data_IF_636443076653
#
_entry.id   IF_636443076653
#
_cell.length_a   1.000
_cell.length_b   1.000
_cell.length_c   1.000
_cell.angle_alpha   90.00
_cell.angle_beta   90.00
_cell.angle_gamma   90.00
#
_symmetry.space_group_name_H-M   'P 1'
#
loop_
_entity.id
_entity.type
_entity.pdbx_description
1 polymer ?
#
# COMPACT_ATOMS: atom_id res chain seq x y z
N UNK A 1 -11.23 7.44 -23.99
CA UNK A 1 -10.26 6.81 -24.25
C UNK A 1 -11.24 4.88 -23.92
N UNK A 2 -11.13 4.13 -25.17
CA UNK A 2 -12.04 2.91 -25.04
C UNK A 2 -11.10 2.26 -23.37
N UNK A 3 -11.82 1.36 -22.93
CA UNK A 3 -10.87 0.15 -22.04
C UNK A 3 -10.49 -0.87 -23.06
N UNK A 4 -9.32 -1.34 -22.81
CA UNK A 4 -8.26 -1.76 -23.13
C UNK A 4 -8.89 -3.79 -22.77
N UNK A 5 -9.39 -4.12 -23.97
CA UNK A 5 -10.26 -5.47 -24.20
C UNK A 5 -9.55 -6.79 -23.48
N UNK A 6 -9.99 -7.57 -22.58
CA UNK A 6 -9.10 -8.37 -22.15
C UNK A 6 -8.31 -9.63 -22.71
N UNK A 7 -8.61 -9.62 -23.82
CA UNK A 7 -8.68 -10.99 -24.99
C UNK A 7 -7.33 -10.83 -26.07
N UNK A 8 -7.32 -9.11 -26.32
CA UNK A 8 -6.49 -8.91 -27.27
C UNK A 8 -5.06 -8.67 -26.93
N UNK A 9 -4.06 -8.27 -27.97
CA UNK A 9 -2.43 -8.00 -27.60
C UNK A 9 -3.18 -6.12 -27.59
N UNK A 10 -2.51 -6.24 -25.92
CA UNK A 10 -2.61 -5.18 -25.36
C UNK A 10 -1.44 -3.85 -25.30
N UNK A 11 -1.29 -2.65 -25.89
CA UNK A 11 -0.09 -1.92 -26.35
C UNK A 11 -0.20 -1.90 -25.10
N UNK A 12 1.15 -1.42 -24.34
CA UNK A 12 1.23 -1.05 -23.03
C UNK A 12 1.38 0.64 -22.42
N UNK A 13 1.13 1.17 -23.31
CA UNK A 13 1.28 2.65 -23.47
C UNK A 13 -0.62 3.21 -23.46
N UNK A 14 -1.27 2.34 -24.24
CA UNK A 14 -2.69 2.59 -23.85
C UNK A 14 -3.60 1.93 -22.59
N UNK A 15 -2.32 0.66 -21.72
CA UNK A 15 -2.88 0.24 -20.68
C UNK A 15 -2.62 1.45 -19.97
N UNK A 16 -1.40 1.92 -19.60
CA UNK A 16 -1.10 3.11 -18.69
C UNK A 16 -2.04 3.87 -19.10
N UNK A 17 -2.25 4.54 -20.15
CA UNK A 17 -2.85 6.04 -20.56
C UNK A 17 -4.37 5.30 -19.67
N UNK A 18 -5.06 4.25 -19.44
CA UNK A 18 -6.36 3.80 -19.18
C UNK A 18 -6.15 3.72 -17.88
N UNK A 19 -5.32 3.12 -17.22
CA UNK A 19 -5.32 3.48 -15.64
C UNK A 19 -4.84 4.87 -15.28
N UNK A 20 -4.25 5.92 -15.88
CA UNK A 20 -4.03 7.36 -15.75
C UNK A 20 -5.20 7.75 -15.62
N UNK A 21 -6.36 7.90 -16.72
CA UNK A 21 -7.40 7.65 -16.77
C UNK A 21 -8.49 7.58 -15.61
N UNK A 22 -8.11 6.20 -15.04
CA UNK A 22 -9.03 5.86 -13.95
C UNK A 22 -8.58 6.35 -13.14
N UNK A 23 -7.50 6.55 -12.52
CA UNK A 23 -6.68 7.49 -11.76
C UNK A 23 -7.28 9.00 -11.16
N UNK A 24 -7.29 9.62 -12.55
CA UNK A 24 -7.25 11.01 -12.49
C UNK A 24 -9.54 10.94 -12.29
N UNK A 25 -9.97 10.21 -12.51
CA UNK A 25 -11.65 9.89 -12.41
C UNK A 25 -11.92 9.81 -10.87
N UNK A 26 -10.81 8.41 -10.43
CA UNK A 26 -11.27 8.38 -9.03
C UNK A 26 -10.23 9.73 -8.10
N UNK A 27 -9.13 10.17 -8.63
CA UNK A 27 -8.95 11.32 -7.28
C UNK A 27 -9.99 12.30 -7.61
N UNK A 28 -10.80 12.95 -8.76
CA UNK A 28 -11.69 13.79 -8.92
C UNK A 28 -12.96 13.46 -8.26
N UNK A 29 -13.58 12.03 -8.08
CA UNK A 29 -14.52 11.87 -7.26
C UNK A 29 -14.63 11.95 -5.93
N UNK A 30 -13.11 11.31 -5.51
CA UNK A 30 -13.12 11.40 -4.26
C UNK A 30 -12.68 12.98 -3.73
N UNK A 31 -11.92 13.66 -4.28
CA UNK A 31 -11.71 15.00 -4.23
C UNK A 31 -12.97 15.94 -4.14
N UNK A 32 -13.76 15.52 -4.93
CA UNK A 32 -15.19 16.46 -4.66
C UNK A 32 -15.45 16.91 -3.44
N UNK A 33 -15.92 15.19 -3.35
CA UNK A 33 -16.24 14.70 -2.08
C UNK A 33 -15.83 15.50 -0.76
N UNK A 34 -14.81 15.31 -0.59
CA UNK A 34 -13.46 16.02 0.34
C UNK A 34 -13.73 17.49 0.36
N UNK A 35 -13.58 18.04 -0.55
CA UNK A 35 -14.54 19.07 -0.55
C UNK A 35 -15.68 19.43 -0.25
N UNK A 36 -16.69 18.99 -0.53
CA UNK A 36 -17.78 19.73 0.37
C UNK A 36 -17.82 18.94 1.67
N UNK A 37 -17.39 18.03 2.10
CA UNK A 37 -17.13 17.67 3.55
C UNK A 37 -16.87 18.79 4.20
N UNK A 38 -15.07 19.25 3.69
CA UNK A 38 -14.45 20.33 4.21
C UNK A 38 -15.46 21.67 4.42
N UNK A 39 -16.16 22.48 3.21
CA UNK A 39 -16.80 22.68 3.46
C UNK A 39 -18.46 23.18 4.58
N UNK A 40 -18.36 21.43 4.97
CA UNK A 40 -19.37 21.56 6.15
C UNK A 40 -18.56 21.88 7.52
N UNK A 41 -16.94 21.52 7.29
CA UNK A 41 -16.34 21.50 8.56
C UNK A 41 -16.32 20.12 9.11
N UNK A 42 -16.35 19.27 8.36
CA UNK A 42 -15.68 17.73 8.82
C UNK A 42 -13.94 17.50 8.62
N UNK A 43 -13.69 17.05 9.38
CA UNK A 43 -12.10 16.93 10.00
C UNK A 43 -11.72 15.26 9.95
N UNK A 44 -10.91 14.87 9.43
CA UNK A 44 -10.35 13.41 9.72
C UNK A 44 -11.01 13.07 8.15
N UNK A 45 -11.37 13.34 7.11
CA UNK A 45 -11.73 13.05 6.10
C UNK A 45 -10.76 11.88 5.03
N UNK A 46 -11.53 10.46 5.02
CA UNK A 46 -10.72 9.81 4.31
C UNK A 46 -11.65 8.68 3.53
N UNK A 47 -11.03 7.89 2.75
CA UNK A 47 -11.76 7.03 1.81
C UNK A 47 -11.39 5.58 2.20
N UNK A 48 -11.99 4.11 2.08
CA UNK A 48 -11.54 3.43 2.31
C UNK A 48 -10.71 2.64 1.09
N UNK A 49 -9.83 2.01 1.02
CA UNK A 49 -8.70 1.17 0.36
C UNK A 49 -8.84 0.02 0.44
N UNK A 50 -8.66 -0.52 -0.64
CA UNK A 50 -7.99 -1.87 -0.62
C UNK A 50 -6.79 -2.22 -1.37
N UNK A 51 -5.93 -2.98 -0.84
CA UNK A 51 -4.39 -3.33 -0.96
C UNK A 51 -3.94 -3.40 -2.10
N UNK A 52 -4.33 -3.93 -3.12
CA UNK A 52 -4.10 -4.76 -4.59
C UNK A 52 -4.44 -3.79 -5.63
N UNK A 53 -4.85 -3.00 -5.63
CA UNK A 53 -5.24 -2.07 -6.84
C UNK A 53 -3.97 -1.18 -7.13
N UNK A 54 -3.94 -0.97 -8.49
CA UNK A 54 -3.14 0.20 -9.36
C UNK A 54 -3.10 1.23 -9.67
N UNK A 55 -3.77 1.68 -8.34
CA UNK A 55 -4.52 3.40 -7.96
C UNK A 55 -2.95 3.87 -7.33
N UNK A 56 -3.07 5.06 -8.26
CA UNK A 56 -2.37 6.26 -6.83
C UNK A 56 -2.96 6.31 -5.93
N UNK A 57 -2.00 5.87 -4.71
CA UNK A 57 -2.44 6.29 -3.24
C UNK A 57 -2.21 7.55 -3.59
N UNK A 58 -1.16 7.94 -3.16
CA UNK A 58 -0.53 9.65 -3.38
C UNK A 58 -1.84 10.50 -3.92
N UNK A 59 -2.02 10.58 -5.17
CA UNK A 59 -2.38 11.16 -6.42
C UNK A 59 -4.19 10.66 -5.58
N UNK A 60 -4.83 9.71 -4.89
CA UNK A 60 -6.63 9.75 -4.79
C UNK A 60 -6.49 10.56 -2.92
N UNK A 61 -5.24 9.95 -1.95
CA UNK A 61 -5.05 11.04 -0.96
C UNK A 61 -5.34 12.16 -0.71
N UNK A 62 -4.79 13.34 -1.86
CA UNK A 62 -4.22 14.37 -2.44
C UNK A 62 -5.37 15.37 -1.18
N UNK A 63 -6.42 15.17 -1.38
CA UNK A 63 -7.42 15.55 -0.77
C UNK A 63 -8.17 15.14 0.40
N UNK A 64 -7.63 14.28 0.84
CA UNK A 64 -8.03 13.40 1.89
C UNK A 64 -7.02 13.83 3.36
N UNK A 65 -7.48 13.60 4.72
CA UNK A 65 -7.01 14.49 5.67
C UNK A 65 -6.03 13.04 6.26
N UNK A 66 -6.79 11.68 5.96
CA UNK A 66 -5.73 10.32 7.01
C UNK A 66 -6.26 9.62 5.64
N UNK A 67 -5.23 8.71 5.56
CA UNK A 67 -5.15 7.31 4.34
C UNK A 67 -6.18 6.20 5.74
N UNK A 68 -6.79 5.79 4.73
CA UNK A 68 -7.53 4.63 5.41
C UNK A 68 -7.47 3.26 4.34
N UNK A 69 -7.57 2.04 4.84
CA UNK A 69 -7.40 1.01 4.26
C UNK A 69 -7.93 0.04 5.10
N UNK A 70 -8.35 -1.21 3.78
CA UNK A 70 -8.75 -2.45 4.14
C UNK A 70 -8.31 -3.82 4.44
N UNK A 71 -7.84 -4.43 5.54
CA UNK A 71 -6.62 -5.36 5.27
C UNK A 71 -7.40 -6.92 5.81
N UNK A 72 -6.82 -7.83 5.11
CA UNK A 72 -7.83 -9.59 5.11
C UNK A 72 -6.74 -10.51 4.80
N UNK A 73 -5.50 -9.75 5.10
CA UNK A 73 -4.39 -10.99 4.56
C UNK A 73 -4.47 -12.49 5.79
N UNK A 74 -4.13 -13.49 5.10
CA UNK A 74 -3.59 -14.44 6.09
C UNK A 74 -2.85 -14.51 7.35
N UNK A 75 -2.83 -15.45 7.62
CA UNK A 75 -1.83 -14.89 8.75
C UNK A 75 -0.61 -15.34 8.21
N UNK A 76 -0.25 -16.24 7.55
CA UNK A 76 1.22 -16.43 7.19
C UNK A 76 1.59 -15.78 6.20
N UNK A 77 1.22 -14.16 5.77
CA UNK A 77 1.66 -13.13 4.70
C UNK A 77 1.95 -12.02 5.44
N UNK A 78 2.50 -11.95 6.65
CA UNK A 78 3.24 -11.15 7.46
C UNK A 78 4.22 -9.98 6.73
N UNK A 79 4.76 -10.55 6.09
CA UNK A 79 5.95 -9.51 5.31
C UNK A 79 5.23 -8.83 3.97
N UNK A 80 3.88 -8.96 3.07
CA UNK A 80 3.30 -8.40 2.18
C UNK A 80 2.30 -7.51 3.65
N UNK A 81 1.89 -7.29 4.65
CA UNK A 81 1.26 -6.89 5.61
C UNK A 81 2.02 -5.88 5.94
N UNK A 82 3.06 -6.10 6.63
CA UNK A 82 4.36 -4.78 6.61
C UNK A 82 4.79 -4.13 5.60
N UNK A 83 4.84 -4.57 4.31
CA UNK A 83 5.37 -3.94 3.16
C UNK A 83 3.97 -2.75 2.72
N UNK A 84 2.66 -3.21 2.82
CA UNK A 84 1.33 -2.05 2.79
C UNK A 84 1.63 -1.41 3.85
N UNK A 85 1.83 -1.42 5.05
CA UNK A 85 1.70 -0.56 6.21
C UNK A 85 2.45 0.33 6.25
N UNK A 86 3.57 0.28 5.62
CA UNK A 86 4.92 0.90 5.83
C UNK A 86 4.74 2.03 4.36
N UNK A 87 3.86 1.40 3.26
CA UNK A 87 4.05 2.30 2.03
C UNK A 87 2.30 3.42 2.42
N UNK A 88 1.83 2.79 3.35
CA UNK A 88 0.64 3.77 3.53
C UNK A 88 0.79 4.71 4.67
N UNK A 89 2.14 4.26 5.86
CA UNK A 89 2.47 5.47 6.83
C UNK A 89 3.07 6.60 6.07
N UNK A 90 3.45 6.37 4.46
CA UNK A 90 4.51 7.55 3.31
C UNK A 90 3.43 7.42 2.64
N UNK A 91 2.54 7.51 2.54
CA UNK A 91 1.51 8.46 1.66
C UNK A 91 1.33 9.21 2.02
N UNK A 92 0.80 9.91 3.31
CA UNK A 92 1.13 11.56 3.80
C UNK A 92 1.75 11.71 5.13
N UNK A 93 2.78 10.84 4.61
CA UNK A 93 3.84 10.87 6.29
C UNK A 93 3.14 11.58 7.57
N UNK A 94 2.24 10.60 7.89
CA UNK A 94 1.21 10.57 8.97
C UNK A 94 0.84 9.58 9.11
N UNK A 95 0.13 9.05 10.51
CA UNK A 95 -0.84 7.90 10.85
C UNK A 95 -2.11 7.65 9.65
N UNK A 96 -1.81 6.27 9.74
CA UNK A 96 -3.12 5.96 8.77
C UNK A 96 -4.12 5.04 9.94
N UNK A 97 -4.94 5.16 9.12
CA UNK A 97 -6.19 3.82 9.70
C UNK A 97 -6.59 2.69 8.80
N UNK A 98 -6.54 1.33 9.69
CA UNK A 98 -7.06 0.34 9.39
C UNK A 98 -8.96 -0.03 9.58
N UNK A 99 -9.61 0.53 8.28
CA UNK A 99 -11.08 0.59 8.84
C UNK A 99 -11.73 -0.51 8.97
N UNK A 100 -11.12 -1.83 8.30
CA UNK A 100 -11.48 -3.30 8.23
C UNK A 100 -10.30 -4.19 8.24
N UNK A 101 -10.25 -5.15 9.80
CA UNK A 101 -9.53 -6.25 9.44
C UNK A 101 -10.70 -7.25 10.16
N UNK A 102 -10.52 -8.41 9.54
CA UNK A 102 -11.06 -9.80 10.34
C UNK A 102 -10.84 -10.18 11.91
N UNK A 103 -11.92 -10.13 12.49
CA UNK A 103 -12.36 -10.52 13.45
C UNK A 103 -11.99 -11.70 14.08
N UNK A 104 -11.90 -12.78 13.31
CA UNK A 104 -12.17 -14.25 13.10
C UNK A 104 -11.24 -15.09 11.84
N UNK A 105 -12.48 -14.95 11.12
CA UNK A 105 -11.88 -15.78 9.37
C UNK A 105 -12.39 -14.60 8.65
N UNK A 106 -11.67 -14.78 7.32
CA UNK A 106 -12.61 -14.12 6.32
C UNK A 106 -13.75 -15.26 5.49
N UNK A 107 -14.85 -14.98 5.36
CA UNK A 107 -15.73 -15.54 4.78
C UNK A 107 -15.95 -15.56 3.29
N UNK A 108 -15.64 -14.79 2.58
CA UNK A 108 -15.90 -13.88 1.32
C UNK A 108 -15.36 -15.40 0.47
N UNK A 109 -16.18 -16.03 -0.80
CA UNK A 109 -16.06 -16.49 -2.02
C UNK A 109 -14.20 -16.15 -2.67
N UNK A 110 -13.73 -14.83 -2.44
CA UNK A 110 -12.57 -15.06 -2.40
C UNK A 110 -11.41 -14.65 -1.85
N UNK A 111 -11.64 -15.58 -0.42
CA UNK A 111 -10.87 -15.42 0.78
C UNK A 111 -10.69 -16.94 1.28
N UNK A 112 -9.28 -16.78 1.61
CA UNK A 112 -8.63 -18.23 2.75
C UNK A 112 -9.94 -17.96 3.98
N UNK A 113 -11.06 -19.01 4.22
CA UNK A 113 -11.76 -19.04 4.70
C UNK A 113 -11.10 -19.69 6.28
N UNK A 114 -9.72 -19.88 6.61
CA UNK A 114 -8.90 -20.64 7.20
C UNK A 114 -9.58 -19.92 8.37
N UNK A 115 -9.61 -20.79 9.85
CA UNK A 115 -9.64 -20.26 11.07
C UNK A 115 -8.61 -19.77 11.32
N UNK A 116 -8.44 -18.75 12.34
CA UNK A 116 -7.15 -17.73 12.52
C UNK A 116 -6.52 -18.59 14.10
N UNK A 117 -4.87 -19.21 13.96
CA UNK A 117 -3.93 -19.59 14.78
C UNK A 117 -4.55 -18.88 16.27
N UNK A 118 -4.49 -19.46 17.07
CA UNK A 118 -4.58 -18.70 19.00
C UNK A 118 -3.10 -17.97 18.81
N UNK A 119 -3.68 -16.67 19.10
CA UNK A 119 -2.74 -15.39 19.30
C UNK A 119 -2.92 -14.52 17.81
N UNK A 120 -3.14 -14.64 16.92
CA UNK A 120 -2.97 -14.45 15.76
C UNK A 120 -3.94 -13.06 15.54
N UNK A 121 -5.18 -13.03 16.11
CA UNK A 121 -5.88 -11.82 16.06
C UNK A 121 -5.10 -10.87 17.11
N UNK A 122 -4.62 -11.10 18.21
CA UNK A 122 -3.95 -10.33 18.57
C UNK A 122 -2.52 -9.55 18.34
N UNK A 123 -1.83 -10.43 17.52
CA UNK A 123 -0.44 -9.94 16.68
C UNK A 123 -1.60 -9.09 15.11
N UNK A 124 -2.39 -9.68 14.77
CA UNK A 124 -2.97 -8.66 13.52
C UNK A 124 -3.42 -7.61 14.23
N UNK A 125 -4.03 -7.16 15.81
CA UNK A 125 -4.37 -5.90 16.39
C UNK A 125 -2.94 -5.03 16.53
N UNK A 126 -1.85 -5.60 16.78
CA UNK A 126 -0.98 -4.88 17.13
C UNK A 126 0.15 -4.38 16.07
N UNK A 127 -0.09 -5.03 14.88
CA UNK A 127 1.12 -5.49 13.75
C UNK A 127 0.67 -3.66 13.06
N UNK A 128 -0.77 -3.34 12.92
CA UNK A 128 -0.90 -1.73 12.29
C UNK A 128 0.15 -0.31 12.85
N UNK A 129 -0.38 -1.15 14.39
CA UNK A 129 0.03 0.19 15.18
C UNK A 129 1.44 -0.03 15.33
N UNK A 130 2.37 -1.17 15.13
CA UNK A 130 3.72 -1.14 15.08
C UNK A 130 4.55 -0.57 13.48
N UNK A 131 3.45 -0.39 12.58
CA UNK A 131 3.95 0.13 11.51
C UNK A 131 3.09 1.57 11.87
N UNK A 132 2.49 2.15 12.77
CA UNK A 132 2.30 3.59 12.51
C UNK A 132 1.05 3.99 12.44
N UNK A 133 -0.22 3.10 12.54
CA UNK A 133 -1.85 3.28 12.37
C UNK A 133 -2.11 3.63 13.83
N UNK A 134 -2.99 4.65 13.70
CA UNK A 134 -3.65 4.95 15.04
C UNK A 134 -4.93 4.46 15.40
N UNK A 135 -5.77 3.81 14.05
CA UNK A 135 -6.88 3.01 14.59
C UNK A 135 -6.68 1.74 13.70
N UNK A 136 -7.74 0.89 13.97
CA UNK A 136 -7.99 -0.90 13.80
C UNK A 136 -9.15 -1.40 13.81
N UNK A 137 -9.83 -1.16 13.29
CA UNK A 137 -11.64 -1.44 13.25
C UNK A 137 -11.71 -3.04 13.03
N UNK A 138 -12.57 -3.58 12.93
CA UNK A 138 -12.93 -5.30 12.78
C UNK A 138 -14.29 -5.07 11.96
N UNK A 139 -14.09 -5.54 10.66
CA UNK A 139 -15.36 -6.56 10.36
C UNK A 139 -15.48 -8.05 10.52
N UNK A 140 -16.61 -8.47 11.50
CA UNK A 140 -18.01 -7.05 12.13
C UNK A 140 -18.23 -7.71 13.48
N UNK A 141 -19.18 -6.55 13.82
CA UNK A 141 -18.91 -6.66 15.60
C UNK A 141 -20.19 -8.19 15.90
N UNK A 142 -21.35 -8.06 15.17
CA UNK A 142 -21.82 -9.87 14.96
C UNK A 142 -22.36 -10.63 13.77
N UNK A 143 -21.82 -11.41 13.68
CA UNK A 143 -21.86 -12.25 12.19
C UNK A 143 -24.04 -12.09 11.80
N UNK A 144 -23.51 -11.45 10.45
CA UNK A 144 -24.40 -11.70 9.54
C UNK A 144 -25.54 -12.53 9.97
N UNK A 145 -27.21 -12.81 10.31
CA UNK A 145 -27.78 -13.82 10.16
C UNK A 145 -28.19 -14.49 8.94
N UNK A 146 -27.98 -13.73 7.61
CA UNK A 146 -28.40 -14.39 6.13
C UNK A 146 -27.32 -12.98 5.13
N UNK A 147 -27.44 -13.42 3.99
CA UNK A 147 -27.16 -12.35 2.65
C UNK A 147 -25.52 -13.36 2.22
N UNK A 148 -24.93 -12.10 1.92
CA UNK A 148 -23.44 -12.33 1.04
C UNK A 148 -22.61 -12.96 1.72
N UNK A 149 -22.66 -12.29 2.96
CA UNK A 149 -21.29 -12.29 3.88
C UNK A 149 -21.81 -13.46 5.02
N UNK A 150 -22.70 -14.06 4.78
CA UNK A 150 -23.23 -15.17 5.65
C UNK A 150 -22.06 -15.77 6.58
N UNK A 151 -20.85 -16.04 6.21
CA UNK A 151 -19.99 -17.25 5.87
C UNK A 151 -19.10 -16.40 6.90
N UNK A 152 -18.88 -15.01 6.99
CA UNK A 152 -18.07 -14.58 7.20
C UNK A 152 -17.91 -14.38 9.22
N UNK A 153 -16.62 -14.60 9.54
CA UNK A 153 -16.22 -14.26 10.83
C UNK A 153 -16.37 -13.02 11.72
N UNK A 154 -16.96 -13.16 12.50
CA UNK A 154 -16.91 -11.73 13.80
C UNK A 154 -16.43 -11.76 15.10
N UNK A 155 -16.53 -10.47 15.73
CA UNK A 155 -16.31 -10.97 17.80
C UNK A 155 -17.43 -11.55 18.28
N UNK A 156 -18.74 -11.99 17.67
CA UNK A 156 -19.81 -12.67 18.25
C UNK A 156 -20.39 -13.80 16.86
N UNK A 157 -21.02 -14.83 17.02
CA UNK A 157 -22.09 -15.25 16.02
C UNK A 157 -23.27 -14.58 16.32
N UNK A 158 -23.61 -15.17 15.04
CA UNK A 158 -25.45 -14.45 14.69
C UNK A 158 -26.20 -14.82 16.38
N UNK A 159 -26.03 -15.58 17.18
CA UNK A 159 -26.58 -16.11 17.96
C UNK A 159 -26.05 -14.88 19.52
N UNK A 160 -25.56 -14.55 19.42
CA UNK A 160 -24.80 -13.44 19.75
C UNK A 160 -23.80 -14.06 20.84
N UNK A 161 -23.04 -15.15 21.24
CA UNK A 161 -22.06 -15.71 21.67
C UNK A 161 -20.54 -15.64 21.53
N UNK A 162 -19.97 -15.28 22.36
CA UNK A 162 -17.89 -14.90 21.70
C UNK A 162 -17.41 -16.24 20.69
N UNK A 163 -16.74 -15.35 20.26
CA UNK A 163 -15.85 -16.96 19.59
C UNK A 163 -14.39 -16.52 20.74
N UNK A 164 -13.35 -17.39 20.38
CA UNK A 164 -12.27 -17.20 21.17
C UNK A 164 -11.54 -16.04 20.89
N UNK A 165 -11.68 -16.14 19.70
CA UNK A 165 -10.97 -14.49 18.76
C UNK A 165 -11.39 -13.38 19.64
N UNK A 166 -12.55 -13.37 20.19
CA UNK A 166 -13.33 -12.10 20.84
C UNK A 166 -12.26 -11.76 22.30
N UNK A 167 -11.97 -12.80 22.82
CA UNK A 167 -11.07 -12.73 23.99
C UNK A 167 -9.30 -12.07 23.68
N UNK A 168 -9.12 -12.68 22.68
CA UNK A 168 -7.77 -11.55 21.88
C UNK A 168 -7.73 -10.13 21.53
N UNK A 169 -8.81 -10.28 21.02
CA UNK A 169 -8.82 -8.76 20.71
C UNK A 169 -9.18 -7.73 22.17
N UNK A 170 -10.22 -8.13 22.79
CA UNK A 170 -10.49 -7.41 24.38
C UNK A 170 -9.03 -7.37 25.03
N UNK A 171 -8.10 -8.31 24.91
CA UNK A 171 -6.59 -8.78 25.42
C UNK A 171 -6.17 -7.19 25.02
N UNK A 172 -5.63 -7.52 23.52
CA UNK A 172 -5.09 -6.08 22.50
C UNK A 172 -5.64 -5.01 22.78
N UNK A 173 -6.76 -4.52 22.60
CA UNK A 173 -7.68 -3.57 23.44
C UNK A 173 -7.14 -2.98 24.30
N UNK A 174 -7.10 -3.57 25.93
CA UNK A 174 -6.74 -3.21 26.76
C UNK A 174 -5.28 -2.93 26.97
N UNK A 175 -4.71 -3.85 25.72
CA UNK A 175 -2.81 -3.54 26.23
C UNK A 175 -2.62 -2.10 25.64
N UNK A 176 -3.24 -2.05 24.26
CA UNK A 176 -2.92 -0.54 23.87
C UNK A 176 -3.75 0.38 24.61
N UNK A 177 -4.85 0.47 24.95
CA UNK A 177 -5.39 1.50 26.22
C UNK A 177 -3.71 1.73 27.48
N UNK A 178 -3.74 1.01 27.90
CA UNK A 178 -2.29 0.98 28.22
C UNK A 178 -1.32 1.60 28.34
N UNK A 179 -0.76 0.98 26.90
CA UNK A 179 0.02 1.71 25.74
C UNK A 179 0.07 3.00 25.31
N UNK A 180 -0.99 4.08 25.20
CA UNK A 180 -1.81 4.85 24.46
C UNK A 180 -0.71 5.80 25.17
N UNK A 181 -0.32 6.28 26.49
CA UNK A 181 0.60 7.32 26.15
C UNK A 181 1.59 7.42 25.75
N UNK A 182 2.67 5.93 25.64
CA UNK A 182 3.76 6.27 25.03
C UNK A 182 3.79 6.06 23.76
N UNK A 183 2.34 5.59 22.94
CA UNK A 183 2.32 5.63 22.24
C UNK A 183 1.77 6.98 21.13
N UNK A 184 1.37 7.94 21.90
CA UNK A 184 1.01 8.84 21.09
C UNK A 184 1.43 10.21 21.19
N UNK A 185 1.48 10.56 19.59
CA UNK A 185 2.72 11.16 19.06
C UNK A 185 4.38 10.24 18.35
N UNK A 186 4.06 8.88 19.13
CA UNK A 186 5.39 7.97 18.57
C UNK A 186 5.50 8.64 16.70
N UNK A 187 6.60 7.95 16.48
CA UNK A 187 6.78 8.48 14.82
C UNK A 187 7.54 7.50 14.70
N UNK A 188 7.37 6.46 13.33
CA UNK A 188 8.59 5.90 13.20
C UNK A 188 9.53 6.22 12.24
N UNK A 189 10.85 6.03 12.41
CA UNK A 189 11.66 7.29 11.01
C UNK A 189 12.80 6.17 10.26
N UNK A 190 12.72 6.05 9.62
CA UNK A 190 13.39 5.09 8.26
C UNK A 190 14.56 6.14 7.62
N UNK A 191 16.00 5.52 8.00
CA UNK A 191 17.01 6.22 6.89
C UNK A 191 16.70 5.76 5.47
N UNK A 192 16.20 4.51 5.07
CA UNK A 192 16.04 3.49 4.21
C UNK A 192 14.89 3.66 3.60
N UNK A 193 14.43 3.40 2.17
CA UNK A 193 13.35 3.43 1.08
C UNK A 193 13.32 2.47 0.58
N UNK A 194 12.12 2.17 0.06
CA UNK A 194 12.25 1.13 -1.26
C UNK A 194 11.01 1.92 -2.00
N UNK A 195 11.54 2.30 -3.47
CA UNK A 195 10.24 2.81 -4.17
C UNK A 195 9.28 1.18 -4.77
N UNK A 196 8.01 1.68 -4.86
CA UNK A 196 6.87 1.02 -5.26
C UNK A 196 6.35 1.94 -6.67
N UNK A 197 6.31 1.67 -7.80
CA UNK A 197 5.84 2.03 -8.68
C UNK A 197 4.33 1.62 -9.75
N UNK A 198 3.49 2.75 -8.77
CA UNK A 198 2.18 2.14 -10.05
C UNK A 198 2.33 1.67 -11.35
N UNK A 199 3.08 2.72 -11.94
CA UNK A 199 3.28 2.37 -13.80
C UNK A 199 4.08 0.93 -13.99
N UNK A 200 5.08 1.16 -12.99
CA UNK A 200 6.20 -0.52 -13.22
C UNK A 200 4.57 -2.15 -13.14
N UNK A 201 3.85 -1.51 -11.87
CA UNK A 201 2.80 -2.69 -11.40
C UNK A 201 2.20 -3.01 -12.72
N UNK A 202 1.47 -1.53 -13.34
CA UNK A 202 0.51 -1.75 -14.75
C UNK A 202 1.48 -2.50 -15.21
N UNK A 203 2.82 -1.98 -16.28
CA UNK A 203 3.67 -2.34 -17.62
C UNK A 203 3.80 -4.25 -17.08
N UNK A 204 4.20 -4.89 -16.14
CA UNK A 204 4.65 -5.90 -16.27
C UNK A 204 3.34 -6.88 -15.54
N UNK A 205 2.32 -6.21 -15.35
CA UNK A 205 0.79 -6.98 -15.69
C UNK A 205 0.54 -7.11 -16.65
N UNK A 206 0.81 -6.17 -17.27
CA UNK A 206 0.47 -5.86 -18.91
C UNK A 206 1.47 -6.89 -19.75
N UNK A 207 2.75 -6.99 -19.60
CA UNK A 207 4.01 -8.03 -20.42
C UNK A 207 4.86 -7.97 -19.15
N UNK A 208 4.59 -9.20 -18.69
CA UNK A 208 5.39 -9.69 -17.80
C UNK A 208 6.50 -10.04 -18.06
N UNK A 209 8.05 -9.95 -17.77
CA UNK A 209 8.93 -11.06 -17.60
C UNK A 209 9.16 -11.89 -18.08
N UNK A 210 8.75 -12.91 -17.44
CA UNK A 210 8.61 -13.92 -17.83
C UNK A 210 7.09 -14.39 -17.11
N UNK A 211 6.91 -15.78 -16.90
CA UNK A 211 5.38 -16.61 -17.02
C UNK A 211 5.69 -16.44 -15.24
N UNK A 212 4.59 -15.97 -14.57
CA UNK A 212 4.14 -16.06 -13.41
C UNK A 212 5.26 -15.03 -12.00
N UNK A 213 5.57 -14.10 -13.87
CA UNK A 213 6.14 -13.05 -12.89
C UNK A 213 5.14 -11.84 -12.05
N UNK A 214 5.34 -11.75 -10.66
CA UNK A 214 4.64 -10.40 -9.93
C UNK A 214 5.77 -9.59 -9.58
N UNK A 215 5.61 -8.37 -9.91
CA UNK A 215 6.50 -6.94 -9.52
C UNK A 215 5.87 -6.77 -8.00
N UNK A 216 4.84 -7.27 -7.83
CA UNK A 216 5.21 -6.86 -6.10
C UNK A 216 5.26 -7.59 -5.39
N UNK A 217 5.17 -9.24 -5.56
CA UNK A 217 5.82 -10.35 -4.90
C UNK A 217 7.33 -9.96 -4.81
N UNK A 218 8.15 -9.38 -5.82
CA UNK A 218 9.19 -9.49 -5.54
C UNK A 218 10.32 -8.31 -5.28
N UNK A 219 9.14 -7.09 -5.03
CA UNK A 219 9.71 -6.23 -3.90
C UNK A 219 9.17 -6.24 -2.29
N UNK A 220 8.17 -7.23 -2.47
CA UNK A 220 7.93 -8.20 -0.75
C UNK A 220 9.27 -8.65 -0.59
N UNK A 221 9.50 -9.35 -1.65
CA UNK A 221 10.82 -10.17 -0.87
C UNK A 221 12.02 -9.41 -0.57
N UNK A 222 12.48 -8.15 -1.70
CA UNK A 222 13.58 -7.36 -1.16
C UNK A 222 13.01 -6.43 -0.17
N UNK A 223 11.93 -6.28 -0.20
CA UNK A 223 11.49 -5.48 1.40
C UNK A 223 11.93 -5.86 2.57
N UNK A 224 11.15 -7.59 2.54
CA UNK A 224 11.15 -8.31 4.07
C UNK A 224 13.58 -8.79 4.02
N UNK A 225 14.23 -8.75 3.24
CA UNK A 225 15.57 -8.85 3.07
C UNK A 225 15.97 -7.83 3.68
N UNK A 226 15.43 -6.32 4.18
CA UNK A 226 15.96 -5.27 4.60
C UNK A 226 14.94 -4.78 5.84
N UNK A 227 14.20 -5.29 5.65
CA UNK A 227 13.16 -5.05 6.90
C UNK A 227 13.57 -5.71 8.52
N UNK A 228 13.96 -7.05 8.41
CA UNK A 228 14.61 -7.98 9.24
C UNK A 228 15.87 -7.38 10.05
N UNK A 229 16.38 -6.20 9.45
CA UNK A 229 17.37 -5.74 10.76
C UNK A 229 16.98 -3.99 10.35
N UNK A 230 16.25 -3.69 9.56
CA UNK A 230 16.40 -2.35 9.55
C UNK A 230 14.75 -1.64 9.09
N UNK A 231 14.24 -0.35 9.55
CA UNK A 231 13.20 -0.01 9.42
C UNK A 231 13.46 0.55 7.99
N UNK A 232 12.23 0.22 7.56
CA UNK A 232 12.33 0.46 5.90
C UNK A 232 10.74 0.89 5.41
N UNK A 233 10.74 2.30 4.49
CA UNK A 233 9.89 3.12 4.40
C UNK A 233 9.34 2.36 2.99
N UNK A 234 8.25 2.51 2.34
CA UNK A 234 7.56 2.08 0.86
C UNK A 234 7.22 3.42 0.38
N UNK A 235 7.99 3.85 -0.48
CA UNK A 235 7.48 5.06 -1.16
C UNK A 235 7.28 5.12 -2.54
N UNK A 236 5.97 5.85 -2.74
CA UNK A 236 5.95 6.59 -4.45
C UNK A 236 6.91 7.23 -4.91
N UNK A 237 6.56 7.35 -6.10
CA UNK A 237 7.68 7.84 -7.07
C UNK A 237 7.47 9.48 -6.83
N UNK A 238 6.61 10.16 -6.13
CA UNK A 238 6.10 11.47 -5.93
C UNK A 238 6.78 11.79 -4.41
N UNK A 239 6.85 10.86 -3.59
CA UNK A 239 7.52 11.01 -2.41
C UNK A 239 9.11 11.87 -2.12
N UNK A 240 9.11 12.42 -1.13
CA UNK A 240 10.38 13.10 -0.80
C UNK A 240 11.38 12.45 -0.62
N UNK A 241 12.44 12.85 -1.17
CA UNK A 241 13.54 11.86 -0.68
C UNK A 241 14.30 12.41 0.54
N UNK A 242 13.95 13.26 1.01
CA UNK A 242 14.98 14.22 2.32
C UNK A 242 14.69 13.28 3.42
N UNK A 243 15.99 13.38 3.89
CA UNK A 243 16.11 12.39 5.13
C UNK A 243 16.29 11.07 5.07
N UNK A 244 15.97 10.68 3.67
CA UNK A 244 16.78 9.11 3.29
C UNK A 244 18.40 9.36 3.52
N UNK A 245 19.10 8.04 3.40
CA UNK A 245 20.25 8.23 3.06
C UNK A 245 20.82 6.98 1.91
N UNK A 246 19.73 6.09 1.80
CA UNK A 246 19.68 4.90 1.27
C UNK A 246 18.01 4.83 -0.08
N UNK A 247 18.19 5.06 -1.26
CA UNK A 247 17.21 4.45 -1.48
C UNK A 247 16.87 3.59 -2.91
N UNK A 248 16.36 2.43 -2.53
CA UNK A 248 16.32 1.23 -3.42
C UNK A 248 15.24 1.21 -4.46
N UNK A 249 15.73 0.96 -5.69
CA UNK A 249 14.44 1.00 -6.90
C UNK A 249 14.48 0.06 -7.84
N UNK A 250 14.31 -1.55 -7.07
CA UNK A 250 14.35 -2.49 -7.77
C UNK A 250 13.11 -2.14 -9.60
N UNK A 251 13.37 -2.78 -10.16
CA UNK A 251 12.23 -2.69 -11.36
C UNK A 251 11.71 -1.29 -11.50
N UNK A 252 12.41 -0.01 -11.65
CA UNK A 252 11.67 1.22 -11.45
C UNK A 252 11.74 1.41 -13.43
N UNK A 253 11.10 0.63 -14.14
CA UNK A 253 10.74 1.06 -15.54
C UNK A 253 11.34 2.01 -16.32
N UNK A 254 10.40 3.30 -15.52
CA UNK A 254 10.56 4.82 -15.75
C UNK A 254 10.92 5.33 -14.45
N UNK A 255 12.08 6.46 -14.80
CA UNK A 255 12.40 7.24 -13.84
C UNK A 255 11.94 8.50 -14.38
N UNK A 256 11.75 8.91 -15.31
CA UNK A 256 11.14 10.30 -15.59
C UNK A 256 9.40 10.42 -15.30
N UNK A 257 9.06 10.00 -13.85
CA UNK A 257 7.59 10.07 -13.26
C UNK A 257 7.70 10.60 -12.14
N UNK A 258 6.85 11.85 -12.12
CA UNK A 258 6.47 13.09 -11.18
C UNK A 258 7.38 13.60 -10.97
N UNK A 259 8.32 13.85 -11.64
CA UNK A 259 9.98 14.86 -11.73
C UNK A 259 10.94 13.74 -10.65
N UNK A 260 11.06 12.96 -10.83
CA UNK A 260 11.62 11.79 -9.69
C UNK A 260 13.73 11.70 -10.34
N UNK A 261 13.40 12.05 -11.76
CA UNK A 261 14.81 12.24 -12.14
C UNK A 261 15.60 13.17 -11.56
N UNK A 262 15.08 14.63 -11.87
CA UNK A 262 15.49 16.08 -11.59
C UNK A 262 15.88 15.50 -9.81
N UNK A 263 14.87 15.03 -8.80
CA UNK A 263 14.92 15.19 -7.64
C UNK A 263 15.88 13.69 -6.84
N UNK A 264 16.12 13.03 -7.52
CA UNK A 264 17.25 11.86 -7.62
C UNK A 264 18.43 12.26 -7.76
N UNK A 265 18.83 12.98 -8.51
CA UNK A 265 19.96 13.70 -8.94
C UNK A 265 20.90 13.84 -8.04
N UNK A 266 19.71 15.08 -7.52
CA UNK A 266 19.99 16.38 -6.57
C UNK A 266 20.43 15.58 -5.28
N UNK A 267 19.70 14.72 -4.87
CA UNK A 267 19.72 14.00 -3.71
C UNK A 267 20.88 12.64 -3.31
N UNK A 268 21.63 12.07 -4.68
CA UNK A 268 22.32 11.60 -4.71
C UNK A 268 23.39 12.48 -4.85
N UNK A 269 23.51 14.06 -5.28
CA UNK A 269 24.85 14.98 -5.35
C UNK A 269 25.00 15.68 -3.83
N UNK A 270 23.64 15.56 -2.99
CA UNK A 270 23.82 15.44 -1.67
C UNK A 270 24.12 14.58 -1.00
N UNK A 271 24.71 13.69 -1.28
CA UNK A 271 25.19 12.21 -0.45
C UNK A 271 24.21 11.47 -0.04
N UNK A 272 23.26 11.31 -0.82
CA UNK A 272 22.12 10.08 -0.77
C UNK A 272 22.76 9.00 -1.32
N UNK A 273 22.56 7.28 -1.06
CA UNK A 273 22.98 6.56 -2.23
C UNK A 273 21.88 5.99 -2.89
N UNK A 274 21.60 5.61 -3.88
CA UNK A 274 20.90 4.86 -4.81
C UNK A 274 20.78 3.66 -5.11
N UNK A 275 20.51 2.88 -5.03
CA UNK A 275 20.72 1.63 -4.94
C UNK A 275 19.46 0.97 -6.70
N UNK A 276 19.81 1.10 -7.35
CA UNK A 276 19.30 0.67 -8.75
C UNK A 276 19.51 -0.82 -8.75
N UNK A 277 18.54 -1.40 -9.24
CA UNK A 277 17.75 -2.73 -9.72
C UNK A 277 18.10 -3.17 -10.94
N UNK A 278 17.93 -3.84 -11.91
CA UNK A 278 17.70 -4.38 -13.09
C UNK A 278 16.44 -3.76 -13.59
N UNK A 279 16.15 -3.87 -15.06
CA UNK A 279 15.07 -3.21 -15.83
C UNK A 279 14.80 -1.90 -15.37
N UNK A 280 15.58 -0.97 -14.50
CA UNK A 280 15.08 0.57 -14.30
C UNK A 280 15.51 1.48 -15.09
N UNK A 281 14.88 2.45 -15.64
CA UNK A 281 15.23 3.38 -16.24
C UNK A 281 15.06 3.10 -17.96
N UNK A 282 14.43 1.74 -18.58
CA UNK A 282 15.01 1.31 -19.52
C UNK A 282 13.44 1.91 -20.49
N UNK A 283 12.26 2.74 -20.34
CA UNK A 283 11.29 3.13 -20.63
C UNK A 283 11.21 4.85 -20.21
N UNK A 284 10.52 5.34 -21.39
CA UNK A 284 10.14 6.90 -20.87
C UNK A 284 8.77 6.65 -20.27
N UNK A 285 7.57 8.00 -19.85
CA UNK A 285 6.74 7.91 -19.29
C UNK A 285 5.40 7.53 -20.38
N UNK A 286 5.61 7.06 -21.34
CA UNK A 286 4.11 6.58 -22.46
C UNK A 286 4.99 5.54 -22.25
N UNK A 287 6.16 4.75 -21.50
CA UNK A 287 6.39 3.06 -21.80
C UNK A 287 6.41 2.72 -23.04
N UNK A 288 7.46 3.63 -23.35
CA UNK A 288 8.17 3.25 -25.26
C UNK A 288 9.87 3.04 -24.29
N UNK A 289 10.16 1.98 -24.61
CA UNK A 289 11.77 1.71 -24.92
C UNK A 289 12.36 3.39 -25.52
N UNK A 290 13.93 3.46 -24.43
CA UNK A 290 14.43 4.49 -25.24
C UNK A 290 14.95 3.98 -26.41
N UNK A 291 15.53 4.27 -27.64
CA UNK A 291 15.97 3.89 -28.65
C UNK A 291 17.47 4.19 -28.85
N UNK A 292 17.99 5.39 -28.55
CA UNK A 292 19.31 6.05 -28.32
C UNK A 292 20.21 5.29 -27.58
N UNK A 293 19.82 5.65 -25.93
CA UNK A 293 20.40 4.69 -24.99
C UNK A 293 19.71 3.64 -24.74
N UNK A 294 20.24 2.22 -24.08
CA UNK A 294 19.85 1.68 -23.06
C UNK A 294 19.29 1.82 -21.73
N UNK A 295 19.92 3.21 -21.28
CA UNK A 295 19.59 3.48 -20.03
C UNK A 295 19.53 5.39 -20.25
N UNK A 296 18.73 6.08 -20.59
CA UNK A 296 18.50 7.57 -20.65
C UNK A 296 19.17 8.12 -19.66
N UNK A 297 19.13 8.00 -18.70
CA UNK A 297 19.44 8.97 -17.12
C UNK A 297 20.62 8.46 -16.70
N UNK A 298 20.89 6.87 -16.32
CA UNK A 298 21.64 6.24 -15.88
C UNK A 298 23.26 6.66 -16.35
N UNK A 299 23.36 6.73 -17.43
CA UNK A 299 24.29 7.18 -18.04
C UNK A 299 25.05 8.76 -17.99
N UNK A 300 24.42 9.42 -17.65
CA UNK A 300 24.08 10.81 -16.98
C UNK A 300 24.71 11.12 -15.11
N UNK A 301 23.95 9.71 -15.03
CA UNK A 301 24.28 10.07 -13.43
C UNK A 301 25.47 8.92 -12.69
N UNK A 302 25.96 7.89 -13.36
CA UNK A 302 27.38 7.55 -12.94
C UNK A 302 28.46 8.23 -13.34
#
# INVERSE_FOLDING_TARGET
IQPPYPRQWRHPSLIKAWHDFQCAQIKSYVGEQADVLHAFGCTNVGTDMMANNALSYYAVNEKLDVVQFNHYNPAKDLPDTAFSYDFLRCVKDKPFWVMETQANWNGSEYADCGYRPAGNCYANTWLPVAHGAEMNLYWLFRAHPNGHEIGHGALYSAAGRAYRTTAEIARAAKDLAMCNKLLQNSCIRSEIALHYSGTAVNLFDAAPLIKDFSYRDTLIQRYHAVFRHHNIDVIDMAHALDGYKVVISPFLACVDENGLKERVLEWVRAGGTWIVGPMSDIMDGNVRKYTDAPFSFLEEAA
#
